data_IF_255424190620
#
_entry.id   IF_255424190620
#
_cell.length_a   1.000
_cell.length_b   1.000
_cell.length_c   1.000
_cell.angle_alpha   90.00
_cell.angle_beta   90.00
_cell.angle_gamma   90.00
#
_symmetry.space_group_name_H-M   'P 1'
#
loop_
_entity.id
_entity.type
_entity.pdbx_description
1 polymer ?
#
# COMPACT_ATOMS: atom_id res chain seq x y z
N UNK A 1 -5.42 -21.91 -14.04
CA UNK A 1 -4.37 -21.59 -15.34
C UNK A 1 -3.15 -21.44 -14.34
N UNK A 2 -2.35 -22.21 -15.33
CA UNK A 2 -0.70 -21.94 -14.38
C UNK A 2 -0.26 -20.72 -14.34
N UNK A 3 0.96 -20.76 -12.74
CA UNK A 3 1.69 -19.73 -12.57
C UNK A 3 2.22 -19.39 -14.07
N UNK A 4 1.81 -17.46 -14.55
CA UNK A 4 2.62 -17.55 -15.32
C UNK A 4 4.59 -16.85 -15.59
N UNK A 5 4.77 -17.48 -14.28
CA UNK A 5 6.23 -16.90 -14.46
C UNK A 5 6.65 -18.38 -14.32
N UNK A 6 8.06 -18.45 -14.98
CA UNK A 6 9.11 -19.58 -14.73
C UNK A 6 10.49 -18.82 -14.27
N UNK A 7 11.37 -20.22 -13.52
CA UNK A 7 12.93 -19.93 -13.20
C UNK A 7 13.79 -20.32 -14.48
N UNK A 8 14.25 -19.34 -14.41
CA UNK A 8 15.41 -19.49 -15.54
C UNK A 8 16.79 -19.38 -14.57
N UNK A 9 17.69 -19.80 -14.67
CA UNK A 9 18.57 -19.58 -13.79
C UNK A 9 18.61 -18.94 -12.37
N UNK A 10 19.19 -17.58 -12.79
CA UNK A 10 19.11 -17.03 -11.68
C UNK A 10 17.80 -16.09 -11.78
N UNK A 11 16.91 -15.88 -12.91
CA UNK A 11 16.12 -14.99 -12.77
C UNK A 11 14.71 -15.41 -13.06
N UNK A 12 13.51 -15.06 -12.62
CA UNK A 12 11.99 -15.19 -12.81
C UNK A 12 11.65 -14.59 -14.19
N UNK A 13 11.33 -15.34 -14.79
CA UNK A 13 10.99 -14.79 -16.58
C UNK A 13 9.03 -15.27 -16.63
N UNK A 14 8.67 -13.87 -17.13
CA UNK A 14 7.39 -14.05 -17.19
C UNK A 14 7.21 -15.27 -18.47
N UNK A 15 6.29 -15.80 -18.29
CA UNK A 15 6.38 -16.75 -20.01
C UNK A 15 4.77 -17.00 -20.15
N UNK A 16 4.00 -16.19 -20.15
CA UNK A 16 3.01 -15.27 -20.86
C UNK A 16 2.96 -14.85 -22.42
N UNK A 17 1.97 -14.39 -23.22
CA UNK A 17 1.88 -13.71 -24.30
C UNK A 17 1.99 -12.18 -24.18
N UNK A 18 1.32 -11.36 -23.12
CA UNK A 18 1.53 -10.15 -22.29
C UNK A 18 0.96 -10.33 -20.74
N UNK A 19 1.25 -9.26 -20.11
CA UNK A 19 1.79 -8.67 -18.62
C UNK A 19 1.50 -7.21 -18.79
N UNK A 20 0.60 -6.62 -17.80
CA UNK A 20 0.81 -5.02 -17.63
C UNK A 20 1.05 -4.78 -15.74
N UNK A 21 2.19 -4.28 -14.76
CA UNK A 21 2.69 -4.07 -13.84
C UNK A 21 2.16 -2.72 -13.67
N UNK A 22 0.68 -2.68 -13.06
CA UNK A 22 0.65 -0.92 -12.20
C UNK A 22 1.64 -0.30 -11.44
N UNK A 23 2.84 0.36 -11.43
CA UNK A 23 3.08 0.89 -10.58
C UNK A 23 2.81 2.27 -10.09
N UNK A 24 2.29 2.56 -8.26
CA UNK A 24 1.15 3.93 -8.42
C UNK A 24 2.33 4.97 -8.35
N UNK A 25 2.02 6.18 -9.34
CA UNK A 25 3.03 7.18 -9.44
C UNK A 25 3.81 7.75 -8.21
N UNK A 26 2.90 7.63 -6.88
CA UNK A 26 3.36 8.00 -5.54
C UNK A 26 4.78 6.46 -5.61
N UNK A 27 5.22 5.76 -6.31
CA UNK A 27 6.30 4.99 -5.68
C UNK A 27 7.52 6.00 -5.81
N UNK A 28 7.45 6.40 -7.53
CA UNK A 28 8.42 6.94 -8.25
C UNK A 28 8.84 8.74 -7.64
N UNK A 29 7.35 8.79 -7.24
CA UNK A 29 7.97 10.05 -6.08
C UNK A 29 8.05 10.60 -4.78
N UNK A 30 7.99 8.96 -4.58
CA UNK A 30 8.83 8.80 -3.14
C UNK A 30 10.05 8.27 -3.12
N UNK A 31 10.76 8.11 -4.48
CA UNK A 31 12.20 7.12 -4.51
C UNK A 31 11.94 5.67 -4.02
N UNK A 32 10.89 5.20 -3.46
CA UNK A 32 10.26 3.80 -3.40
C UNK A 32 10.46 3.23 -4.91
N UNK A 33 10.49 3.64 -6.02
CA UNK A 33 10.07 2.96 -7.19
C UNK A 33 11.44 3.90 -8.36
N UNK A 34 12.40 3.08 -8.94
CA UNK A 34 13.30 3.90 -9.38
C UNK A 34 13.46 3.39 -11.09
N UNK A 35 13.69 4.61 -11.98
CA UNK A 35 13.94 3.79 -13.37
C UNK A 35 15.43 4.12 -13.60
N UNK A 36 16.30 3.20 -13.90
CA UNK A 36 17.23 3.00 -13.55
C UNK A 36 17.90 2.72 -15.16
N UNK A 37 18.48 3.72 -16.25
CA UNK A 37 18.51 3.06 -17.45
C UNK A 37 17.27 2.11 -18.26
N UNK A 38 17.41 1.40 -18.22
CA UNK A 38 16.89 0.42 -19.29
C UNK A 38 15.76 -0.03 -17.88
N UNK A 39 15.94 -0.74 -16.84
CA UNK A 39 15.17 -1.50 -16.01
C UNK A 39 14.48 -0.39 -14.54
N UNK A 40 13.59 -1.12 -14.33
CA UNK A 40 12.70 -0.16 -12.43
C UNK A 40 13.50 -1.36 -11.65
N UNK A 41 14.10 -0.84 -10.44
CA UNK A 41 13.79 -0.87 -9.38
C UNK A 41 12.69 -0.32 -8.45
N UNK A 42 12.06 -1.60 -7.38
CA UNK A 42 10.94 -1.24 -7.47
C UNK A 42 10.52 -2.55 -6.22
N UNK A 43 9.65 -1.51 -5.17
CA UNK A 43 9.22 -2.39 -4.18
C UNK A 43 7.88 -3.47 -4.52
N UNK A 44 8.14 -4.67 -4.19
CA UNK A 44 7.19 -5.67 -5.20
C UNK A 44 5.82 -5.68 -4.10
N UNK A 45 5.25 -4.33 -4.06
CA UNK A 45 3.92 -4.43 -3.97
C UNK A 45 2.77 -3.48 -4.61
N UNK A 46 2.49 -4.34 -5.54
CA UNK A 46 1.46 -3.68 -6.83
C UNK A 46 0.53 -4.63 -7.45
N UNK A 47 0.22 -4.36 -8.42
CA UNK A 47 -1.07 -4.96 -8.81
C UNK A 47 -0.61 -5.33 -10.20
N UNK A 48 -0.74 -6.13 -11.19
CA UNK A 48 -0.34 -7.19 -12.15
C UNK A 48 -1.59 -7.37 -12.73
N UNK A 49 -1.53 -7.42 -14.36
CA UNK A 49 -2.94 -7.76 -15.03
C UNK A 49 -2.04 -9.01 -16.17
N UNK A 50 -2.70 -10.23 -16.75
CA UNK A 50 -1.83 -10.92 -17.40
C UNK A 50 -3.33 -10.78 -18.40
N UNK A 51 -2.69 -10.99 -19.98
CA UNK A 51 -3.68 -10.53 -20.92
C UNK A 51 -3.65 -12.17 -22.09
N UNK A 52 -4.73 -12.51 -22.55
CA UNK A 52 -4.59 -13.73 -23.61
C UNK A 52 -3.96 -13.21 -24.96
N UNK A 53 -4.09 -11.99 -25.27
CA UNK A 53 -3.43 -11.43 -26.18
C UNK A 53 -2.29 -10.27 -26.32
N UNK A 54 -1.37 -10.21 -27.42
CA UNK A 54 -0.39 -9.61 -27.02
C UNK A 54 -0.65 -7.99 -27.44
N UNK A 55 -2.39 -7.85 -27.68
CA UNK A 55 -2.68 -6.29 -28.42
C UNK A 55 -3.38 -5.94 -26.88
N UNK A 56 -3.66 -6.74 -25.68
CA UNK A 56 -3.90 -5.93 -24.35
C UNK A 56 -5.61 -6.08 -24.68
N UNK A 57 -6.41 -6.75 -25.18
CA UNK A 57 -7.91 -6.37 -25.33
C UNK A 57 -8.47 -7.30 -24.44
N UNK A 58 -7.36 -9.03 -24.29
CA UNK A 58 -8.50 -9.94 -23.33
C UNK A 58 -7.90 -9.84 -22.12
N UNK A 59 -8.34 -8.54 -20.87
CA UNK A 59 -7.44 -8.71 -19.79
C UNK A 59 -7.81 -10.37 -19.18
N UNK A 60 -7.08 -10.81 -18.27
CA UNK A 60 -7.33 -11.42 -17.45
C UNK A 60 -7.77 -10.48 -15.92
N UNK A 61 -8.13 -11.71 -14.86
CA UNK A 61 -8.00 -11.23 -13.26
C UNK A 61 -6.88 -10.83 -12.69
N UNK A 62 -7.11 -9.26 -12.60
CA UNK A 62 -6.10 -8.34 -11.21
C UNK A 62 -5.80 -9.37 -10.42
N UNK A 63 -4.36 -9.32 -10.47
CA UNK A 63 -3.55 -9.71 -9.09
C UNK A 63 -3.14 -8.88 -8.42
N UNK A 64 -1.88 -9.12 -7.40
CA UNK A 64 -1.42 -8.38 -6.50
C UNK A 64 -0.26 -9.13 -6.26
N UNK A 65 1.06 -8.46 -6.85
CA UNK A 65 2.15 -8.63 -6.15
C UNK A 65 2.47 -8.55 -4.44
N UNK A 66 2.61 -9.68 -3.65
CA UNK A 66 2.90 -9.52 -2.63
C UNK A 66 4.48 -9.84 -2.04
N UNK A 67 5.43 -9.26 -2.72
CA UNK A 67 6.84 -9.78 -2.44
C UNK A 67 7.52 -8.62 -1.43
N UNK A 68 7.43 -8.19 -0.46
CA UNK A 68 7.30 -6.75 -0.47
C UNK A 68 8.69 -6.74 0.41
N UNK A 69 10.03 -6.66 -0.85
CA UNK A 69 11.30 -6.67 -0.99
C UNK A 69 11.65 -5.79 -2.32
N UNK A 70 12.78 -4.97 -2.50
CA UNK A 70 13.32 -4.61 -3.91
C UNK A 70 13.56 -5.30 -4.57
N UNK A 71 12.63 -5.56 -5.84
CA UNK A 71 12.94 -6.28 -6.97
C UNK A 71 13.49 -5.47 -8.17
N UNK A 72 14.56 -5.93 -9.39
CA UNK A 72 14.42 -5.20 -10.61
C UNK A 72 13.88 -5.97 -11.65
N UNK A 73 13.52 -5.14 -12.34
CA UNK A 73 12.60 -5.79 -13.49
C UNK A 73 12.51 -5.17 -14.80
N UNK A 74 12.74 -5.81 -15.81
CA UNK A 74 13.12 -5.61 -17.50
C UNK A 74 11.91 -5.56 -18.21
N UNK A 75 11.07 -4.84 -18.13
CA UNK A 75 9.78 -4.52 -19.33
C UNK A 75 10.23 -4.15 -20.63
N UNK A 76 10.35 -5.25 -21.17
CA UNK A 76 10.84 -4.92 -22.32
C UNK A 76 10.16 -4.21 -23.71
N UNK A 77 8.59 -4.26 -23.54
CA UNK A 77 7.37 -3.43 -23.71
C UNK A 77 7.57 -1.68 -23.62
N UNK A 78 8.81 -1.64 -22.50
CA UNK A 78 8.68 -0.49 -22.20
C UNK A 78 7.24 0.15 -21.25
N UNK A 79 6.90 1.74 -20.53
CA UNK A 79 6.15 1.73 -20.34
C UNK A 79 5.22 3.26 -20.69
N UNK A 80 4.03 3.29 -19.99
CA UNK A 80 3.35 4.69 -19.91
C UNK A 80 2.82 4.86 -19.17
N UNK A 81 2.28 6.14 -18.67
CA UNK A 81 1.55 6.78 -17.61
C UNK A 81 0.08 6.81 -17.82
N UNK A 82 -0.51 6.11 -17.09
CA UNK A 82 -2.41 6.11 -17.38
C UNK A 82 -3.16 6.09 -15.98
N UNK A 83 -4.34 6.77 -15.89
CA UNK A 83 -4.52 7.39 -15.04
C UNK A 83 -6.10 5.83 -14.82
N UNK A 84 -5.87 5.53 -14.10
CA UNK A 84 -6.88 3.93 -14.11
C UNK A 84 -7.58 3.68 -12.77
N UNK A 85 -8.56 3.01 -12.46
CA UNK A 85 -9.59 2.62 -11.33
C UNK A 85 -9.31 1.63 -11.28
N UNK A 86 -8.29 0.54 -11.02
CA UNK A 86 -8.26 -0.61 -10.96
C UNK A 86 -9.55 -1.49 -10.27
N UNK A 87 -9.75 -0.95 -9.29
CA UNK A 87 -10.36 -1.70 -8.29
C UNK A 87 -12.12 -1.12 -7.83
N UNK A 88 -12.17 -0.01 -8.96
CA UNK A 88 -13.89 0.54 -8.19
C UNK A 88 -13.63 0.99 -7.04
N UNK A 89 -12.65 1.88 -6.80
CA UNK A 89 -12.09 2.65 -5.50
C UNK A 89 -11.62 4.07 -5.66
N UNK A 90 -11.81 4.92 -7.14
CA UNK A 90 -11.29 5.73 -7.47
C UNK A 90 -9.92 5.78 -8.41
N UNK A 91 -9.94 6.63 -9.39
CA UNK A 91 -8.82 6.79 -10.23
C UNK A 91 -7.50 7.05 -9.47
N UNK A 92 -6.30 6.71 -9.80
CA UNK A 92 -5.49 6.99 -9.24
C UNK A 92 -3.87 6.74 -10.81
N UNK A 93 -3.12 7.52 -10.67
CA UNK A 93 -2.31 7.47 -11.42
C UNK A 93 -1.01 6.42 -11.64
N UNK A 94 -0.80 6.10 -12.94
CA UNK A 94 0.22 4.90 -12.57
C UNK A 94 1.21 4.86 -13.58
N UNK A 95 2.53 4.09 -13.47
CA UNK A 95 3.31 4.10 -14.40
C UNK A 95 3.03 2.43 -14.93
N UNK A 96 2.44 1.85 -15.96
CA UNK A 96 1.73 0.62 -16.75
C UNK A 96 3.44 0.36 -16.89
N UNK A 97 3.88 -0.72 -16.82
CA UNK A 97 5.07 -1.30 -17.13
C UNK A 97 4.61 -2.58 -18.07
N UNK A 98 5.30 -2.84 -19.21
CA UNK A 98 4.24 -3.50 -20.11
C UNK A 98 5.79 -4.85 -20.57
N UNK A 99 5.24 -6.22 -20.31
CA UNK A 99 5.97 -7.29 -20.24
C UNK A 99 5.50 -8.43 -21.25
N UNK A 100 6.70 -8.75 -22.20
CA UNK A 100 6.67 -9.96 -22.90
C UNK A 100 6.92 -10.98 -22.54
N UNK A 101 6.73 -12.37 -23.28
CA UNK A 101 7.13 -13.32 -23.05
C UNK A 101 8.84 -13.46 -22.65
N UNK A 102 9.51 -14.46 -21.61
CA UNK A 102 11.05 -13.86 -21.43
C UNK A 102 11.64 -12.64 -20.47
N UNK A 103 10.74 -11.87 -20.74
CA UNK A 103 10.99 -10.71 -19.81
C UNK A 103 11.17 -11.00 -18.34
N UNK A 104 12.59 -10.52 -17.71
CA UNK A 104 12.95 -10.54 -16.54
C UNK A 104 12.09 -10.00 -15.35
N UNK A 105 11.38 -10.25 -14.33
CA UNK A 105 10.34 -9.44 -13.16
C UNK A 105 11.06 -9.44 -12.13
N UNK A 106 12.05 -10.68 -12.01
CA UNK A 106 12.82 -10.43 -10.62
C UNK A 106 13.90 -11.17 -10.55
N UNK A 107 15.03 -11.36 -9.57
CA UNK A 107 15.96 -12.28 -9.36
C UNK A 107 15.28 -13.48 -8.75
N UNK A 108 15.62 -14.50 -8.67
CA UNK A 108 15.19 -15.38 -7.79
C UNK A 108 15.86 -15.53 -6.59
N UNK A 109 17.13 -14.78 -5.82
CA UNK A 109 17.54 -14.29 -4.96
C UNK A 109 17.94 -12.94 -4.97
N UNK A 110 16.99 -12.97 -3.95
CA UNK A 110 16.42 -10.85 -3.40
C UNK A 110 17.38 -11.05 -2.37
N UNK A 111 18.06 -9.88 -2.52
CA UNK A 111 18.86 -9.34 -0.55
C UNK A 111 18.38 -9.08 -0.10
N UNK A 112 18.28 -9.39 1.02
CA UNK A 112 17.21 -8.62 2.55
C UNK A 112 17.37 -7.29 2.65
N UNK A 113 16.62 -6.25 3.06
CA UNK A 113 16.88 -4.75 2.73
C UNK A 113 16.20 -4.09 3.84
N UNK A 114 16.80 -3.39 4.49
CA UNK A 114 16.62 -2.63 5.77
C UNK A 114 15.50 -1.46 5.16
N UNK A 115 15.90 -0.82 4.08
CA UNK A 115 15.54 -0.42 2.94
C UNK A 115 14.20 -0.48 2.38
N UNK A 116 13.97 -1.38 2.00
CA UNK A 116 12.42 -1.90 1.55
C UNK A 116 11.89 -2.05 2.82
N UNK A 117 12.03 -2.43 3.79
CA UNK A 117 11.14 -2.36 5.20
C UNK A 117 10.74 -0.97 5.46
N UNK A 118 11.86 0.25 5.03
CA UNK A 118 11.39 1.30 5.47
C UNK A 118 10.03 1.95 4.52
N UNK A 119 10.17 1.49 3.25
CA UNK A 119 9.81 1.91 2.37
C UNK A 119 8.42 1.17 2.59
N UNK A 120 8.17 0.23 2.83
CA UNK A 120 6.62 -0.65 3.12
C UNK A 120 6.42 -0.04 4.42
N UNK A 121 6.93 0.41 5.40
CA UNK A 121 5.89 1.12 6.60
C UNK A 121 6.05 2.74 5.72
N UNK A 122 6.52 3.26 4.94
CA UNK A 122 6.08 4.32 4.58
C UNK A 122 4.81 4.55 3.73
N UNK A 123 4.44 3.33 2.41
CA UNK A 123 3.49 3.45 2.32
C UNK A 123 2.71 2.61 2.76
N UNK A 124 2.68 1.85 3.98
CA UNK A 124 1.38 1.34 4.95
C UNK A 124 1.37 2.82 5.68
N UNK A 125 1.69 3.86 6.43
CA UNK A 125 1.46 4.60 7.17
C UNK A 125 0.74 6.00 6.20
N UNK A 126 1.25 6.12 5.12
CA UNK A 126 0.68 6.88 4.51
C UNK A 126 -0.89 6.20 3.93
N UNK A 127 -1.46 5.28 4.10
CA UNK A 127 -2.39 4.83 3.73
C UNK A 127 -2.48 4.24 2.28
N UNK A 128 -1.40 4.08 1.29
CA UNK A 128 -1.20 3.40 0.10
C UNK A 128 -0.73 2.32 -0.56
N UNK A 129 -1.16 1.41 0.39
CA UNK A 129 -1.12 -0.35 0.24
C UNK A 129 -1.97 0.00 -1.26
N UNK A 130 -2.09 -1.10 -1.78
CA UNK A 130 -3.16 -1.38 -3.03
C UNK A 130 -4.04 -1.87 -2.43
N UNK A 131 -5.37 -1.26 -3.06
CA UNK A 131 -6.71 -1.37 -2.00
C UNK A 131 -7.02 -3.13 -2.48
N UNK A 132 -6.83 -3.38 -3.52
CA UNK A 132 -6.73 -5.19 -3.71
C UNK A 132 -6.44 -6.08 -2.32
N UNK A 133 -5.65 -5.15 -1.50
CA UNK A 133 -5.29 -6.02 -0.14
C UNK A 133 -6.47 -5.92 0.44
N UNK A 134 -6.98 -7.78 0.96
CA UNK A 134 -8.24 -7.26 2.26
C UNK A 134 -7.54 -6.25 3.84
N UNK A 135 -8.24 -6.13 4.21
CA UNK A 135 -8.04 -5.51 5.77
C UNK A 135 -7.50 -7.17 6.60
N UNK A 136 -7.47 -8.05 6.16
CA UNK A 136 -7.35 -9.12 7.12
C UNK A 136 -5.88 -9.42 6.54
N UNK A 137 -5.48 -9.22 5.31
CA UNK A 137 -4.42 -9.40 4.73
C UNK A 137 -2.86 -8.59 5.16
N UNK A 138 -2.97 -7.15 5.44
CA UNK A 138 -2.38 -6.57 5.85
C UNK A 138 -1.32 -6.70 6.88
N UNK A 139 -1.66 -7.46 8.04
CA UNK A 139 -0.93 -7.78 9.22
C UNK A 139 0.10 -8.86 8.62
N UNK A 140 -0.64 -10.04 7.81
CA UNK A 140 0.54 -11.10 6.82
C UNK A 140 1.40 -10.42 6.31
N UNK A 141 1.38 -9.28 5.27
CA UNK A 141 2.19 -8.31 4.26
C UNK A 141 3.28 -8.10 5.12
N UNK A 142 2.90 -7.51 6.32
CA UNK A 142 3.77 -6.19 7.20
C UNK A 142 4.63 -8.19 8.05
N UNK A 143 4.19 -9.18 8.29
CA UNK A 143 5.09 -10.07 8.87
C UNK A 143 5.72 -10.66 7.40
N UNK A 144 5.55 -11.06 6.53
CA UNK A 144 6.47 -11.16 5.30
C UNK A 144 7.13 -9.91 4.93
N UNK A 145 6.89 -8.94 5.11
CA UNK A 145 8.00 -8.00 5.08
C UNK A 145 9.31 -8.34 5.93
N UNK A 146 8.61 -8.44 7.44
CA UNK A 146 9.57 -8.60 8.33
C UNK A 146 10.71 -9.81 8.10
N UNK A 147 10.06 -11.15 7.62
CA UNK A 147 10.84 -12.47 7.33
C UNK A 147 11.83 -11.79 5.96
N UNK A 148 11.15 -11.31 4.51
CA UNK A 148 12.20 -11.80 3.43
C UNK A 148 12.98 -10.26 3.46
N UNK A 149 12.78 -9.90 4.41
CA UNK A 149 14.05 -8.00 4.76
C UNK A 149 14.87 -8.81 5.70
N UNK A 150 14.85 -9.81 6.50
CA UNK A 150 15.79 -10.46 8.08
C UNK A 150 15.66 -9.39 9.09
N UNK A 151 14.26 -8.69 8.74
CA UNK A 151 14.10 -7.95 10.46
C UNK A 151 13.70 -8.15 11.44
N UNK A 152 14.72 -8.33 12.31
CA UNK A 152 14.25 -9.04 13.66
C UNK A 152 13.68 -8.26 14.98
N UNK A 153 12.88 -7.37 14.67
CA UNK A 153 12.51 -6.57 15.89
C UNK A 153 11.21 -7.39 16.57
N UNK A 154 11.31 -7.50 18.25
CA UNK A 154 10.03 -8.14 18.92
C UNK A 154 9.30 -7.39 19.04
N UNK A 155 8.40 -6.88 17.98
CA UNK A 155 7.00 -6.05 18.19
C UNK A 155 6.04 -7.25 17.88
N UNK A 156 4.94 -6.87 19.11
CA UNK A 156 4.11 -7.95 19.50
C UNK A 156 3.01 -7.38 18.65
N UNK A 157 2.41 -8.04 18.25
CA UNK A 157 1.12 -8.23 16.96
C UNK A 157 0.33 -7.06 17.43
N UNK A 158 -0.23 -7.02 18.49
CA UNK A 158 -0.82 -6.40 19.24
C UNK A 158 -0.74 -4.97 18.65
N UNK A 159 0.32 -4.71 18.44
CA UNK A 159 0.99 -3.15 18.38
C UNK A 159 0.76 -3.22 16.79
N UNK A 160 1.03 -3.73 16.42
CA UNK A 160 0.80 -3.95 14.69
C UNK A 160 -0.02 -3.53 14.15
N UNK A 161 -1.38 -4.65 14.86
CA UNK A 161 -2.90 -4.70 14.63
C UNK A 161 -3.08 -3.26 15.04
N UNK A 162 -2.65 -2.39 16.11
CA UNK A 162 -3.21 -0.95 16.65
C UNK A 162 -2.55 -0.01 15.70
N UNK A 163 -1.30 0.09 15.29
CA UNK A 163 -1.39 1.01 13.83
C UNK A 163 -2.37 0.69 12.52
N UNK A 164 -2.44 -0.74 12.30
CA UNK A 164 -3.44 -0.96 11.30
C UNK A 164 -4.82 -0.38 11.73
N UNK A 165 -5.19 -0.59 12.57
CA UNK A 165 -6.29 -0.18 12.77
C UNK A 165 -6.76 1.90 13.34
N UNK A 166 -5.50 2.33 13.07
CA UNK A 166 -5.48 3.53 13.16
C UNK A 166 -5.42 4.11 11.81
N UNK A 167 -4.53 3.55 10.82
CA UNK A 167 -4.67 4.01 9.50
C UNK A 167 -6.14 3.96 8.92
N UNK A 168 -6.71 2.60 8.96
CA UNK A 168 -7.96 2.03 8.06
C UNK A 168 -9.19 2.18 8.66
N UNK A 169 -10.12 3.18 8.46
CA UNK A 169 -11.35 3.69 8.74
C UNK A 169 -12.30 3.30 7.68
N UNK A 170 -13.45 3.77 8.17
CA UNK A 170 -14.99 3.30 8.14
C UNK A 170 -15.17 4.27 6.70
N UNK A 171 -15.89 4.09 5.38
CA UNK A 171 -15.87 5.25 4.29
C UNK A 171 -17.09 5.79 4.57
N UNK A 172 -18.39 5.18 5.04
CA UNK A 172 -19.00 6.24 5.50
C UNK A 172 -18.94 6.97 6.82
N UNK A 173 -17.50 6.88 7.35
CA UNK A 173 -17.58 7.52 9.04
C UNK A 173 -16.57 7.39 8.98
N UNK A 174 -15.02 8.09 8.62
CA UNK A 174 -14.17 8.41 8.79
C UNK A 174 -13.00 8.43 10.24
N UNK A 175 -14.15 8.90 11.21
CA UNK A 175 -14.00 8.60 12.54
C UNK A 175 -13.87 7.13 13.43
N UNK A 176 -14.23 6.63 12.69
CA UNK A 176 -14.45 5.51 12.99
C UNK A 176 -13.56 4.31 12.69
N UNK A 177 -12.63 3.63 13.70
CA UNK A 177 -11.65 2.23 12.95
C UNK A 177 -12.28 1.39 12.25
N UNK A 178 -12.02 0.92 11.26
CA UNK A 178 -12.80 -0.22 10.01
C UNK A 178 -12.79 -1.39 10.50
N UNK A 179 -11.91 -1.95 12.01
CA UNK A 179 -11.78 -3.15 12.24
C UNK A 179 -13.20 -3.30 13.38
N UNK A 180 -13.51 -2.29 14.15
CA UNK A 180 -14.52 -1.91 14.58
C UNK A 180 -15.97 -1.85 14.31
N UNK A 181 -16.30 -2.01 12.93
CA UNK A 181 -17.33 -1.84 12.08
C UNK A 181 -16.85 -3.38 11.94
N UNK A 182 -16.37 -4.06 11.48
CA UNK A 182 -16.34 -5.58 11.37
C UNK A 182 -16.10 -6.18 12.28
N UNK A 183 -15.76 -6.41 13.09
CA UNK A 183 -16.29 -6.83 14.30
C UNK A 183 -17.64 -7.04 15.14
N UNK A 184 -18.31 -5.52 14.85
CA UNK A 184 -20.03 -5.84 14.82
C UNK A 184 -20.85 -5.94 13.83
N UNK A 185 -20.52 -6.37 12.57
CA UNK A 185 -21.09 -7.05 11.15
C UNK A 185 -20.24 -7.49 10.74
N UNK A 186 -19.95 -9.09 10.78
CA UNK A 186 -19.21 -9.91 10.04
C UNK A 186 -19.53 -9.99 8.30
N UNK A 187 -20.75 -9.62 8.07
CA UNK A 187 -20.86 -9.77 6.97
C UNK A 187 -20.16 -8.80 5.46
N UNK A 188 -19.71 -7.28 6.40
CA UNK A 188 -18.94 -6.55 5.75
C UNK A 188 -17.91 -7.01 4.81
N UNK A 189 -17.72 -6.50 3.70
CA UNK A 189 -16.35 -6.47 2.66
C UNK A 189 -14.89 -6.40 3.32
N UNK A 190 -14.13 -7.35 3.51
CA UNK A 190 -12.96 -6.84 4.36
C UNK A 190 -11.87 -6.06 3.10
N UNK A 191 -12.99 -6.05 2.05
CA UNK A 191 -12.29 -4.41 0.59
C UNK A 191 -12.56 -3.39 0.92
N UNK A 192 -13.96 -3.19 2.00
CA UNK A 192 -14.49 -1.73 2.02
C UNK A 192 -14.14 -1.03 2.91
N UNK A 193 -12.98 -0.90 3.24
CA UNK A 193 -12.18 0.02 3.73
C UNK A 193 -11.75 1.91 3.12
N UNK A 194 -11.04 2.38 3.70
CA UNK A 194 -10.79 3.63 3.22
C UNK A 194 -9.30 4.02 4.18
N UNK A 195 -8.52 4.72 4.26
CA UNK A 195 -7.44 4.92 4.78
C UNK A 195 -7.30 6.50 4.84
N UNK A 196 -6.50 6.14 6.12
CA UNK A 196 -6.38 7.89 6.43
C UNK A 196 -4.61 7.96 6.40
N UNK A 197 -4.63 8.88 6.28
CA UNK A 197 -2.73 9.17 6.29
C UNK A 197 -2.65 9.64 7.71
N UNK A 198 -1.90 8.99 8.45
CA UNK A 198 -1.32 9.50 9.68
C UNK A 198 -1.24 11.18 10.06
N UNK A 199 -1.02 12.19 8.87
CA UNK A 199 -1.18 13.26 8.75
C UNK A 199 -2.51 13.57 8.83
N UNK A 200 -4.14 13.36 8.53
CA UNK A 200 -4.65 13.53 8.48
C UNK A 200 -5.77 12.73 9.73
N UNK A 201 -5.11 12.06 10.12
CA UNK A 201 -5.39 10.81 11.73
C UNK A 201 -5.37 11.72 12.73
N UNK A 202 -4.17 12.73 12.86
CA UNK A 202 -4.37 13.68 13.99
C UNK A 202 -5.13 14.73 14.10
N UNK A 203 -5.75 15.24 12.43
CA UNK A 203 -7.08 15.90 12.38
C UNK A 203 -8.35 15.32 12.87
N UNK A 204 -8.49 13.85 12.81
CA UNK A 204 -9.42 12.91 13.79
C UNK A 204 -9.25 12.97 14.92
N UNK A 205 -8.10 12.91 15.25
CA UNK A 205 -7.89 12.39 16.51
C UNK A 205 -7.85 12.99 18.13
N UNK A 206 -6.90 14.09 17.77
CA UNK A 206 -7.23 14.99 18.62
C UNK A 206 -6.89 16.72 18.29
N UNK A 207 -7.39 17.73 18.54
CA UNK A 207 -6.89 18.73 18.35
C UNK A 207 -5.21 19.46 19.00
N UNK A 208 -5.16 18.52 20.08
CA UNK A 208 -4.21 18.96 20.63
C UNK A 208 -2.73 17.67 19.93
N UNK A 209 -2.85 17.11 19.35
CA UNK A 209 -2.36 15.79 18.80
C UNK A 209 -1.76 16.51 17.39
N UNK A 210 -2.79 17.60 16.69
CA UNK A 210 -2.27 18.48 15.50
C UNK A 210 -1.70 19.41 15.73
N UNK A 211 -1.22 20.36 17.10
CA UNK A 211 -0.29 21.01 17.57
C UNK A 211 1.15 20.54 17.24
N UNK A 212 1.62 19.10 18.04
CA UNK A 212 2.60 18.89 18.08
C UNK A 212 3.21 18.12 17.13
N UNK A 213 2.37 18.17 15.96
CA UNK A 213 2.89 17.71 14.48
C UNK A 213 2.68 18.66 13.44
N UNK A 214 3.77 18.95 13.20
CA UNK A 214 4.04 19.58 11.98
C UNK A 214 3.57 20.33 10.98
N UNK A 215 2.34 20.77 11.27
CA UNK A 215 1.39 21.88 10.63
C UNK A 215 0.08 23.05 10.89
N UNK A 216 0.58 23.79 11.85
CA UNK A 216 0.04 24.65 12.84
C UNK A 216 -1.18 25.18 12.49
N UNK A 217 -1.28 25.96 10.61
CA UNK A 217 -2.04 26.60 10.52
C UNK A 217 -3.45 25.96 9.70
N UNK A 218 -3.40 24.86 9.43
CA UNK A 218 -3.98 23.69 9.17
C UNK A 218 -4.86 23.26 9.97
N UNK A 219 -4.07 22.48 11.17
CA UNK A 219 -4.34 22.25 12.19
C UNK A 219 -5.53 23.80 13.73
N UNK A 220 -4.84 24.58 13.17
CA UNK A 220 -6.23 25.71 13.34
C UNK A 220 -7.04 25.96 13.29
N UNK A 221 -7.55 25.69 11.90
CA UNK A 221 -8.46 25.90 10.80
C UNK A 221 -9.51 24.44 11.39
N UNK A 222 -8.73 23.50 11.74
CA UNK A 222 -9.69 22.19 11.88
C UNK A 222 -10.12 21.86 13.55
N UNK A 223 -9.00 22.71 14.36
CA UNK A 223 -9.71 22.94 16.15
C UNK A 223 -10.67 23.86 15.94
N UNK A 224 -10.84 25.18 15.30
CA UNK A 224 -11.99 25.99 15.13
C UNK A 224 -13.24 25.43 14.93
N UNK A 225 -13.23 24.58 13.74
CA UNK A 225 -14.47 24.00 12.94
C UNK A 225 -14.94 22.90 13.81
N UNK A 226 -14.00 22.48 14.42
CA UNK A 226 -14.45 21.44 15.09
C UNK A 226 -15.01 21.53 16.74
N UNK A 227 -14.33 22.85 17.43
CA UNK A 227 -15.50 23.45 18.65
C UNK A 227 -16.43 24.07 17.93
N UNK A 228 -16.78 24.55 16.80
CA UNK A 228 -17.81 25.08 16.29
C UNK A 228 -19.13 24.43 15.86
N UNK A 229 -18.71 23.69 15.62
CA UNK A 229 -19.90 21.94 14.89
C UNK A 229 -20.11 20.77 16.46
N UNK A 230 -19.50 21.33 18.11
CA UNK A 230 -19.70 20.55 18.46
C UNK A 230 -19.65 18.85 18.46
N UNK A 231 -18.61 18.64 17.69
CA UNK A 231 -18.15 17.19 17.64
C UNK A 231 -17.76 16.80 19.10
N UNK A 232 -17.55 15.89 19.46
CA UNK A 232 -16.95 14.66 20.64
C UNK A 232 -15.45 14.48 20.41
N UNK A 233 -14.59 15.36 20.47
CA UNK A 233 -13.30 15.07 20.60
C UNK A 233 -13.26 13.36 21.12
N UNK A 234 -12.54 12.47 20.73
CA UNK A 234 -12.21 11.57 20.94
C UNK A 234 -10.72 11.55 21.63
N UNK A 235 -10.73 11.29 22.93
CA UNK A 235 -9.11 11.49 23.56
C UNK A 235 -8.21 10.11 23.05
N UNK A 236 -7.15 10.40 22.63
CA UNK A 236 -5.69 9.56 22.08
C UNK A 236 -5.33 9.01 23.03
N UNK A 237 -5.23 7.79 23.01
CA UNK A 237 -3.83 7.36 24.38
C UNK A 237 -2.94 7.75 24.62
N UNK A 238 -2.14 9.08 23.86
CA UNK A 238 -1.06 9.86 23.93
C UNK A 238 -1.11 10.83 25.00
N UNK A 239 -2.51 11.83 24.71
CA UNK A 239 -3.21 12.35 25.91
C UNK A 239 -4.12 12.20 27.07
N UNK A 240 -3.67 10.63 27.38
CA UNK A 240 -4.30 10.25 28.43
C UNK A 240 -2.43 10.23 29.39
N UNK A 241 -1.31 9.93 28.79
CA UNK A 241 -0.35 9.81 29.16
C UNK A 241 0.67 11.28 29.44
N UNK A 242 -0.55 12.53 29.01
CA UNK A 242 0.57 13.57 28.93
C UNK A 242 -0.54 14.39 30.36
N UNK A 243 -1.62 13.86 30.54
CA UNK A 243 -2.97 14.59 31.51
C UNK A 243 -2.53 14.70 32.90
N UNK A 244 -1.15 13.95 33.23
CA UNK A 244 -0.56 13.84 34.64
C UNK A 244 0.91 14.94 34.76
#
# INVERSE_FOLDING_TARGET
>A
MANPFTKNGANIEFSGEYMEAYIPEYYFNTNIARMVGDHFAVLGIFNIRTFKDVDGKQPLQLRTVNLPVHIVTYPTGGYEKKKLDLVGKGEEMYYVLKYYNTDIFCQTAIPQSVVAFKDFLKILTAGKLPKSFSYDDIITLWDRNFELNGIKFDIPDVIKELVISEIYRDPAKPEYRFGYLVGKNPSISRYDYTTANTKEITKYNSSFAAITFENMDESIVSAVTTTRTERKEQTSPMEQLLKF
#
